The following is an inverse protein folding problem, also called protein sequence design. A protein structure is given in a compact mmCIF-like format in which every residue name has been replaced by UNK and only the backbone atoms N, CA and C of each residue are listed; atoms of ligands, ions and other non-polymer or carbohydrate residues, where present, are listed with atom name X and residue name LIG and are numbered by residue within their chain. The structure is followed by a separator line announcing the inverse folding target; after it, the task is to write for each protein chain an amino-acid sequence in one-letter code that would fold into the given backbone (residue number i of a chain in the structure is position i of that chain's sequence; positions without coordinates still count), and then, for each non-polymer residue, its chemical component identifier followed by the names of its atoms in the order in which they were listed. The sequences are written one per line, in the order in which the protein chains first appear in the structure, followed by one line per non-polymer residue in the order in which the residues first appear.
data_IF_015086325492
#
_entry.id   IF_015086325492
#
_cell.length_a   1.000
_cell.length_b   1.000
_cell.length_c   1.000
_cell.angle_alpha   90.00
_cell.angle_beta   90.00
_cell.angle_gamma   90.00
#
_symmetry.space_group_name_H-M   'P 1'
#
loop_
_entity.id
_entity.type
_entity.pdbx_description
1 polymer ?
#
# COMPACT_ATOMS: atom_id res chain seq x y z
N UNK A 1 17.14 6.79 -6.67
CA UNK A 1 16.37 6.82 -5.70
C UNK A 1 15.41 8.24 -5.93
N UNK A 2 14.21 8.46 -6.37
CA UNK A 2 13.10 9.57 -5.84
C UNK A 2 12.79 9.14 -4.99
N UNK A 3 12.38 10.07 -4.15
CA UNK A 3 11.76 9.76 -2.54
C UNK A 3 10.17 9.69 -3.22
N UNK A 4 9.20 9.10 -3.01
CA UNK A 4 7.89 9.13 -3.20
C UNK A 4 6.80 10.01 -2.43
N UNK A 5 6.02 10.67 -3.31
CA UNK A 5 4.86 11.53 -2.70
C UNK A 5 4.55 11.12 -1.19
N UNK A 6 4.35 9.29 -1.23
CA UNK A 6 3.55 8.28 0.16
C UNK A 6 5.28 8.37 1.03
N UNK A 7 6.07 8.07 0.28
CA UNK A 7 6.99 8.32 1.68
C UNK A 7 7.23 9.87 2.52
N UNK A 8 7.05 10.60 1.54
CA UNK A 8 7.45 12.28 2.32
C UNK A 8 6.25 12.29 3.17
N UNK A 9 5.25 11.70 2.87
CA UNK A 9 3.75 11.93 3.69
C UNK A 9 3.90 11.19 4.66
N UNK A 10 4.20 9.99 4.65
CA UNK A 10 4.54 9.24 6.13
C UNK A 10 5.40 9.98 6.78
N UNK A 11 6.65 10.50 6.62
CA UNK A 11 7.85 10.89 7.60
C UNK A 11 7.11 11.45 8.29
N UNK A 12 6.15 12.67 7.62
CA UNK A 12 5.21 13.79 8.65
C UNK A 12 4.53 13.41 9.82
N UNK A 13 4.27 12.02 9.55
CA UNK A 13 2.87 11.20 10.37
C UNK A 13 3.50 9.59 10.87
N UNK A 14 4.34 9.97 12.05
CA UNK A 14 4.74 8.98 12.27
C UNK A 14 4.35 8.10 13.45
N UNK A 15 3.18 8.63 13.69
CA UNK A 15 1.40 7.96 14.43
C UNK A 15 0.59 6.66 13.50
N UNK A 16 1.25 7.05 12.23
CA UNK A 16 0.86 6.03 11.53
C UNK A 16 1.61 4.63 11.42
N UNK A 17 1.32 3.34 12.25
CA UNK A 17 1.78 2.27 11.63
C UNK A 17 1.74 1.12 10.44
N UNK A 18 0.86 1.77 10.22
CA UNK A 18 0.08 0.39 9.05
C UNK A 18 -0.61 1.21 8.17
N UNK A 19 -0.35 0.94 6.60
CA UNK A 19 -1.05 1.16 5.59
C UNK A 19 -2.13 -0.09 5.25
N UNK A 20 -3.05 0.85 4.38
CA UNK A 20 -4.10 -0.56 3.68
C UNK A 20 -3.54 -0.19 1.95
N UNK A 21 -3.31 -1.49 1.65
CA UNK A 21 -2.91 -0.90 0.13
C UNK A 21 -4.36 -1.67 -0.70
N UNK A 22 -4.94 -0.92 -1.62
CA UNK A 22 -6.04 -1.70 -1.80
C UNK A 22 -5.60 -1.78 -3.98
N UNK A 23 -6.07 -2.55 -4.59
CA UNK A 23 -6.49 -2.90 -5.72
C UNK A 23 -8.20 -2.99 -6.46
N UNK A 24 -8.05 -2.16 -7.14
CA UNK A 24 -9.95 -2.17 -7.86
C UNK A 24 -9.79 -3.31 -8.91
N UNK A 25 -10.96 -4.14 -8.99
CA UNK A 25 -10.55 -5.71 -10.02
C UNK A 25 -12.06 -5.12 -10.92
N UNK A 26 -11.97 -5.61 -12.44
CA UNK A 26 -12.74 -5.37 -13.36
C UNK A 26 -14.21 -5.68 -12.37
N UNK A 27 -14.78 -5.76 -11.76
CA UNK A 27 -16.37 -5.42 -10.93
C UNK A 27 -16.29 -4.47 -9.97
N UNK A 28 -14.96 -3.52 -9.98
CA UNK A 28 -15.62 -3.06 -8.99
C UNK A 28 -15.21 -3.04 -7.44
N UNK A 29 -14.81 -4.06 -7.35
CA UNK A 29 -14.55 -4.75 -5.80
C UNK A 29 -13.10 -4.09 -5.25
N UNK A 30 -13.14 -3.82 -3.96
CA UNK A 30 -12.30 -3.37 -3.89
C UNK A 30 -11.59 -4.19 -2.82
N UNK A 31 -9.91 -4.42 -2.87
CA UNK A 31 -9.18 -6.02 -2.71
C UNK A 31 -7.97 -5.38 -1.55
N UNK A 32 -7.58 -4.95 -0.43
CA UNK A 32 -6.90 -4.50 0.23
C UNK A 32 -6.36 -5.24 1.19
N UNK A 33 -4.60 -5.07 1.80
CA UNK A 33 -3.88 -5.87 2.03
C UNK A 33 -3.26 -4.61 3.02
N UNK A 34 -3.50 -5.40 4.33
CA UNK A 34 -2.86 -3.91 5.52
C UNK A 34 -0.91 -4.45 5.50
N UNK A 35 -0.26 -3.43 5.60
CA UNK A 35 1.17 -3.63 5.72
C UNK A 35 1.47 -2.42 6.42
N UNK A 36 2.49 -3.20 7.28
CA UNK A 36 3.60 -1.59 7.98
C UNK A 36 3.63 -0.43 7.02
N UNK A 37 3.35 0.96 7.87
CA UNK A 37 4.05 1.95 7.08
C UNK A 37 5.32 1.67 6.23
N UNK A 38 6.49 1.22 7.03
CA UNK A 38 7.84 1.19 6.37
C UNK A 38 8.08 0.24 5.07
N UNK A 39 6.73 -0.35 4.78
CA UNK A 39 7.02 -1.03 3.46
C UNK A 39 5.70 -0.33 2.32
N UNK A 40 5.99 1.15 2.59
CA UNK A 40 5.38 1.98 1.76
C UNK A 40 5.79 2.08 0.04
N UNK A 41 7.31 1.92 0.18
CA UNK A 41 7.82 1.85 -0.87
C UNK A 41 7.84 0.58 -1.76
N UNK A 42 7.57 -0.30 -0.81
CA UNK A 42 7.40 -2.17 -2.02
C UNK A 42 5.99 -1.82 -2.97
N UNK A 43 5.08 -0.51 -2.45
CA UNK A 43 3.40 -0.60 -2.33
C UNK A 43 3.58 0.41 -3.52
N UNK A 44 4.17 1.34 -3.57
CA UNK A 44 4.48 2.72 -4.68
C UNK A 44 5.55 1.77 -5.83
N UNK A 45 6.10 1.26 -5.50
CA UNK A 45 6.71 0.34 -6.95
C UNK A 45 6.34 -0.80 -7.78
N UNK A 46 5.25 -0.98 -7.04
CA UNK A 46 4.25 -2.40 -7.49
C UNK A 46 4.95 -4.07 -6.82
N UNK A 47 5.61 -3.65 -5.67
CA UNK A 47 6.48 -5.09 -5.69
C UNK A 47 5.29 -6.20 -4.15
N UNK A 48 4.34 -5.42 -3.61
CA UNK A 48 3.67 -5.93 -3.02
C UNK A 48 2.63 -7.00 -3.82
N UNK A 49 2.27 -8.45 -2.86
CA UNK A 49 1.76 -9.75 -3.21
C UNK A 49 0.45 -9.65 -3.00
N UNK A 50 -0.69 -9.58 -4.13
CA UNK A 50 -2.23 -9.67 -3.14
C UNK A 50 -2.47 -10.93 -3.41
N UNK A 51 -3.72 -11.76 -2.92
CA UNK A 51 -4.31 -12.66 -3.40
C UNK A 51 -5.48 -13.14 -4.31
N UNK A 52 -5.14 -13.60 -5.57
CA UNK A 52 -5.68 -14.10 -6.88
C UNK A 52 -6.77 -13.86 -6.47
N UNK A 53 -7.68 -14.36 -5.23
CA UNK A 53 -9.14 -15.28 -5.32
C UNK A 53 -9.72 -14.70 -3.85
N UNK A 54 -10.65 -14.66 -3.73
CA UNK A 54 -11.22 -14.78 -2.48
C UNK A 54 -11.94 -16.50 -2.13
N UNK A 55 -12.21 -16.05 -0.94
CA UNK A 55 -12.99 -17.76 -0.83
C UNK A 55 -13.98 -16.88 0.14
#
# INVERSE_FOLDING_TARGET
MSESKAEAWLAQHPEIESIFACVCDLNGTMRGKRVPADQVSKVVEGGLRMPLSIV
#
